data_IF_094498137013
#
_entry.id   IF_094498137013
#
_cell.length_a   1.000
_cell.length_b   1.000
_cell.length_c   1.000
_cell.angle_alpha   90.00
_cell.angle_beta   90.00
_cell.angle_gamma   90.00
#
_symmetry.space_group_name_H-M   'P 1'
#
loop_
_entity.id
_entity.type
_entity.pdbx_description
1 polymer ?
#
# COMPACT_ATOMS: atom_id res chain seq x y z
N UNK A 1 6.47 -22.62 -12.02
CA UNK A 1 7.13 -22.55 -11.04
C UNK A 1 7.01 -21.42 -10.29
N UNK A 2 6.10 -21.25 -8.93
CA UNK A 2 6.18 -20.09 -8.42
C UNK A 2 7.27 -19.68 -7.61
N UNK A 3 7.54 -18.23 -7.55
CA UNK A 3 8.54 -17.78 -6.81
C UNK A 3 8.57 -18.43 -5.29
N UNK A 4 9.95 -18.55 -4.81
CA UNK A 4 10.07 -18.70 -3.50
C UNK A 4 9.29 -18.39 -2.31
N UNK A 5 9.78 -18.08 -1.34
CA UNK A 5 9.08 -17.35 -0.09
C UNK A 5 10.11 -16.47 0.11
N UNK A 6 11.54 -16.71 0.13
CA UNK A 6 12.43 -15.41 0.03
C UNK A 6 12.27 -14.64 -1.06
N UNK A 7 12.26 -14.78 -2.20
CA UNK A 7 12.41 -14.40 -3.61
C UNK A 7 11.29 -13.19 -3.71
N UNK A 8 9.78 -13.71 -2.79
CA UNK A 8 8.64 -13.02 -2.34
C UNK A 8 9.05 -11.76 -1.73
N UNK A 9 9.47 -11.92 -0.54
CA UNK A 9 10.26 -11.48 0.59
C UNK A 9 11.05 -10.47 0.36
N UNK A 10 11.96 -10.67 -0.56
CA UNK A 10 12.82 -9.91 -1.02
C UNK A 10 12.26 -8.74 -2.49
N UNK A 11 10.98 -8.78 -2.66
CA UNK A 11 10.23 -7.96 -4.01
C UNK A 11 9.42 -7.22 -2.77
N UNK A 12 8.85 -8.00 -2.03
CA UNK A 12 7.79 -7.07 -0.74
C UNK A 12 8.36 -6.05 -0.39
N UNK A 13 9.84 -6.46 0.52
CA UNK A 13 10.44 -5.52 1.27
C UNK A 13 11.07 -4.32 0.47
N UNK A 14 11.31 -4.16 -0.93
CA UNK A 14 11.89 -3.15 -1.69
C UNK A 14 10.76 -2.58 -2.27
N UNK A 15 9.15 -3.23 -2.31
CA UNK A 15 8.28 -2.30 -2.94
C UNK A 15 7.91 -1.67 -1.68
N UNK A 16 7.82 -2.15 -0.16
CA UNK A 16 7.89 -1.35 0.85
C UNK A 16 8.52 0.13 0.79
N UNK A 17 9.57 -0.21 0.89
CA UNK A 17 10.54 0.84 0.56
C UNK A 17 10.23 1.76 -0.29
N UNK A 18 9.81 1.55 -1.44
CA UNK A 18 10.11 2.48 -2.38
C UNK A 18 9.02 3.58 -2.34
N UNK A 19 7.57 2.06 -1.64
CA UNK A 19 6.22 3.00 -1.47
C UNK A 19 5.83 4.36 -0.32
N UNK A 20 7.16 3.97 1.12
CA UNK A 20 7.28 4.76 1.68
C UNK A 20 8.46 6.08 1.28
N UNK A 21 9.21 5.65 0.34
CA UNK A 21 9.85 7.04 0.26
C UNK A 21 9.10 7.88 -0.69
N UNK A 22 8.20 7.10 -1.40
CA UNK A 22 7.06 8.10 -2.15
C UNK A 22 5.96 8.73 -1.36
N UNK A 23 5.34 8.91 -0.21
CA UNK A 23 5.04 9.08 0.55
C UNK A 23 5.61 10.22 1.27
N UNK A 24 6.98 10.41 1.59
CA UNK A 24 7.72 11.95 1.56
C UNK A 24 7.38 13.34 0.87
N UNK A 25 7.09 12.58 -0.60
CA UNK A 25 7.00 13.43 -1.94
C UNK A 25 6.06 14.50 -1.41
N UNK A 26 4.94 13.95 -0.85
CA UNK A 26 3.16 14.40 -0.47
C UNK A 26 2.69 14.90 -2.32
N UNK A 27 3.06 13.34 -3.15
CA UNK A 27 2.24 13.84 -4.85
C UNK A 27 1.26 12.60 -4.70
N UNK A 28 0.06 12.85 -4.44
CA UNK A 28 -0.71 11.69 -4.42
C UNK A 28 -1.05 11.12 -6.06
N UNK A 29 -0.35 11.37 -7.19
CA UNK A 29 -0.41 10.86 -8.18
C UNK A 29 0.68 9.95 -8.04
N UNK A 30 1.97 9.87 -7.82
CA UNK A 30 3.09 8.77 -7.52
C UNK A 30 2.66 8.27 -6.28
N UNK A 31 1.82 8.16 -5.29
CA UNK A 31 1.42 7.53 -4.29
C UNK A 31 0.36 6.86 -5.08
N UNK A 32 -0.17 7.00 -5.84
CA UNK A 32 -1.57 6.17 -6.53
C UNK A 32 -1.13 5.33 -7.44
N UNK A 33 0.69 5.34 -8.27
CA UNK A 33 0.76 4.92 -9.27
C UNK A 33 1.50 3.60 -8.92
N UNK A 34 1.85 3.26 -7.42
CA UNK A 34 1.93 1.67 -7.14
C UNK A 34 0.40 0.82 -6.59
N UNK A 35 -0.58 1.29 -7.61
CA UNK A 35 -1.84 0.85 -8.00
C UNK A 35 -2.36 1.03 -8.94
N UNK A 36 -2.79 -0.68 -8.95
CA UNK A 36 -3.62 -0.90 -10.35
C UNK A 36 -4.81 -0.13 -10.92
N UNK A 37 -4.62 0.56 -11.91
CA UNK A 37 -5.55 0.76 -12.53
C UNK A 37 -6.98 0.71 -12.35
N UNK A 38 -7.55 -0.87 -11.94
CA UNK A 38 -8.74 -1.57 -11.52
C UNK A 38 -8.82 -1.52 -10.15
N UNK A 39 -7.33 -1.19 -8.88
CA UNK A 39 -7.32 -1.10 -7.48
C UNK A 39 -8.47 -0.79 -6.90
N UNK A 40 -9.26 -1.39 -5.70
CA UNK A 40 -10.07 -1.33 -4.58
C UNK A 40 -9.51 -0.62 -2.91
N UNK A 41 -9.54 0.16 -3.34
CA UNK A 41 -9.28 0.46 -1.23
C UNK A 41 -10.85 0.35 -0.49
N UNK A 42 -11.01 -0.04 0.38
CA UNK A 42 -11.73 -0.47 1.31
C UNK A 42 -11.24 0.20 2.53
N UNK A 43 -11.92 1.54 3.02
CA UNK A 43 -12.30 2.01 4.39
C UNK A 43 -13.62 1.42 5.13
N UNK A 44 -13.14 0.01 5.69
CA UNK A 44 -14.36 -0.49 6.34
C UNK A 44 -15.03 -0.17 7.39
N UNK A 45 -16.26 0.20 7.11
CA UNK A 45 -17.55 1.03 7.71
C UNK A 45 -17.41 2.43 7.50
N UNK A 46 -16.73 3.07 5.98
CA UNK A 46 -17.22 4.11 5.60
C UNK A 46 -17.16 4.38 3.78
N UNK A 47 -16.28 4.21 3.56
CA UNK A 47 -16.55 3.75 1.65
C UNK A 47 -15.57 3.14 0.94
N UNK A 48 -15.63 3.15 0.27
CA UNK A 48 -14.60 2.11 -0.99
C UNK A 48 -14.24 2.89 -2.28
N UNK A 49 -12.95 3.37 -2.50
CA UNK A 49 -12.33 3.84 -3.71
C UNK A 49 -12.28 2.74 -4.56
N UNK A 50 -12.99 2.83 -5.68
CA UNK A 50 -12.87 2.35 -7.57
C UNK A 50 -11.79 2.94 -8.72
N UNK A 51 -10.11 2.64 -8.67
CA UNK A 51 -10.21 2.75 -9.56
C UNK A 51 -9.30 4.30 -9.79
N UNK A 52 -7.93 4.34 -10.54
CA UNK A 52 -7.17 5.15 -10.28
C UNK A 52 -7.27 6.54 -9.73
N UNK A 53 -8.49 7.06 -10.48
CA UNK A 53 -8.74 8.68 -10.33
C UNK A 53 -9.21 8.99 -8.74
N UNK A 54 -10.35 7.81 -8.21
CA UNK A 54 -10.53 8.06 -6.87
C UNK A 54 -9.84 7.76 -5.96
N UNK A 55 -8.53 6.86 -6.01
CA UNK A 55 -7.38 6.66 -5.27
C UNK A 55 -6.89 7.77 -5.22
N UNK A 56 -6.65 8.83 -6.29
CA UNK A 56 -5.39 10.15 -6.24
C UNK A 56 -6.44 11.64 -5.61
N UNK A 57 -7.70 10.94 -5.58
CA UNK A 57 -8.67 11.97 -4.98
C UNK A 57 -8.45 11.58 -3.00
N UNK A 58 -8.31 10.36 -2.82
CA UNK A 58 -7.98 9.91 -1.37
C UNK A 58 -6.87 10.48 -1.12
N UNK A 59 -5.84 10.06 -1.98
CA UNK A 59 -4.67 10.50 -1.27
C UNK A 59 -4.29 11.90 -0.99
N UNK A 60 -5.14 12.90 -2.00
CA UNK A 60 -5.03 14.04 -2.07
C UNK A 60 -5.83 14.89 -0.71
N UNK A 61 -6.64 14.02 -0.14
CA UNK A 61 -7.08 13.86 0.73
C UNK A 61 -6.64 13.76 2.19
N UNK A 62 -5.76 12.48 2.25
CA UNK A 62 -4.74 12.05 3.32
C UNK A 62 -4.25 12.61 3.41
N UNK A 63 -3.00 13.39 2.38
CA UNK A 63 -2.77 14.64 2.66
C UNK A 63 -2.31 15.69 3.20
N UNK A 64 -3.63 16.33 3.37
CA UNK A 64 -3.83 17.36 3.93
C UNK A 64 -4.15 17.35 5.48
N UNK A 65 -3.76 15.86 6.03
CA UNK A 65 -3.80 15.41 7.24
C UNK A 65 -2.71 15.63 8.03
N UNK A 66 -2.34 16.26 8.87
CA UNK A 66 -0.97 17.02 9.75
C UNK A 66 -0.56 15.54 10.40
N UNK A 67 -1.26 14.69 10.38
CA UNK A 67 -0.52 13.99 11.46
C UNK A 67 0.58 12.44 9.95
N UNK A 68 1.68 12.39 9.86
CA UNK A 68 1.96 11.43 9.00
C UNK A 68 1.61 10.13 9.40
N UNK A 69 0.91 9.23 8.21
CA UNK A 69 0.61 8.17 8.79
C UNK A 69 2.09 7.41 8.18
N UNK A 70 2.27 6.18 9.24
CA UNK A 70 3.09 5.54 8.82
C UNK A 70 2.74 3.77 9.19
N UNK A 71 2.82 2.71 9.38
CA UNK A 71 2.38 2.16 8.99
C UNK A 71 3.59 0.92 10.19
N UNK A 72 3.59 1.09 11.37
CA UNK A 72 3.79 -0.02 12.36
C UNK A 72 4.23 -1.12 11.74
N UNK A 73 5.21 -1.54 11.33
CA UNK A 73 6.03 -2.43 10.78
C UNK A 73 6.45 -3.34 12.40
N UNK A 74 5.44 -3.60 13.41
CA UNK A 74 5.42 -4.51 14.16
C UNK A 74 5.77 -6.20 13.66
N UNK A 75 6.78 -6.74 12.99
CA UNK A 75 7.00 -8.02 12.57
C UNK A 75 6.46 -7.96 11.52
N UNK A 76 6.88 -9.04 10.30
CA UNK A 76 6.76 -9.29 8.81
C UNK A 76 5.82 -9.96 9.13
N UNK A 77 4.08 -9.16 8.99
CA UNK A 77 3.36 -10.00 9.06
C UNK A 77 2.49 -10.19 7.63
N UNK A 78 3.49 -10.55 6.71
CA UNK A 78 2.76 -10.99 5.29
C UNK A 78 2.43 -12.32 4.70
N UNK A 79 1.57 -12.69 4.51
CA UNK A 79 0.87 -13.95 3.86
C UNK A 79 1.37 -14.00 2.79
N UNK A 80 2.11 -14.81 2.08
CA UNK A 80 2.39 -14.99 0.22
C UNK A 80 1.17 -16.42 0.02
N UNK A 81 -0.28 -16.11 -0.74
CA UNK A 81 -0.45 -17.34 -0.99
C UNK A 81 -0.15 -18.06 -2.31
N UNK A 82 0.59 -18.89 -2.28
CA UNK A 82 1.46 -19.62 -3.51
C UNK A 82 1.72 -18.81 -4.42
N UNK A 83 2.50 -17.60 -4.29
CA UNK A 83 3.25 -16.63 -5.63
C UNK A 83 1.64 -15.54 -6.02
N UNK A 84 0.52 -16.24 -5.92
CA UNK A 84 -0.24 -15.14 -6.23
C UNK A 84 -0.70 -14.08 -5.81
N UNK A 85 -1.00 -13.44 -4.27
CA UNK A 85 -1.75 -12.87 -3.20
C UNK A 85 -0.71 -12.83 -2.63
N UNK A 86 -0.80 -11.90 -1.97
CA UNK A 86 -0.21 -11.40 -0.13
C UNK A 86 -0.83 -10.21 0.26
N UNK A 87 -0.91 -10.97 1.60
CA UNK A 87 -1.89 -10.05 2.48
C UNK A 87 -0.90 -9.76 3.84
N UNK A 88 -0.53 -8.25 3.77
CA UNK A 88 0.19 -7.35 4.93
C UNK A 88 -0.77 -7.55 6.14
N UNK A 89 -0.24 -7.22 7.24
CA UNK A 89 -1.34 -7.00 8.40
C UNK A 89 0.10 -5.80 9.04
N UNK A 90 -0.81 -5.05 9.75
CA UNK A 90 -0.06 -4.16 10.60
C UNK A 90 -1.43 -3.16 11.14
N UNK A 91 -0.78 -2.23 11.68
CA UNK A 91 -1.22 -0.96 12.57
C UNK A 91 -1.08 0.57 12.23
N UNK A 92 -1.76 1.40 12.25
CA UNK A 92 -1.56 2.74 11.81
C UNK A 92 -1.34 3.68 12.79
N UNK A 93 -0.23 4.19 12.97
CA UNK A 93 0.51 4.96 14.01
C UNK A 93 0.17 6.74 13.90
#
# INVERSE_FOLDING_TARGET
MGLSSEEITKIVKKLQKDYEAVWETKDAKKIADFYHPNAVIVHIGKQSYYGKETIIKLFEELLKHPKKFSLANDEENFEAGNGEYLITRGHWI
#
